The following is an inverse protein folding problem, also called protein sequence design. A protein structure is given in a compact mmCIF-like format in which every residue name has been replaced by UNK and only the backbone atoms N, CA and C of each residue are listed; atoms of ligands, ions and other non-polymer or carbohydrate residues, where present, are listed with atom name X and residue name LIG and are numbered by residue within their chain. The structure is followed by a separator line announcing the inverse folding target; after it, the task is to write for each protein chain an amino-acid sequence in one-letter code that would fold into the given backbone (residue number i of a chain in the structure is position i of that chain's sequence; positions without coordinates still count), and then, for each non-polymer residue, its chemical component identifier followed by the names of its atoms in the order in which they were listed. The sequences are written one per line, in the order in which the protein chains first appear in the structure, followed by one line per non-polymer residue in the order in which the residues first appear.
data_IF_836694022370
#
_entry.id   IF_836694022370
#
_cell.length_a   1.000
_cell.length_b   1.000
_cell.length_c   1.000
_cell.angle_alpha   90.00
_cell.angle_beta   90.00
_cell.angle_gamma   90.00
#
_symmetry.space_group_name_H-M   'P 1'
#
loop_
_entity.id
_entity.type
_entity.pdbx_description
1 polymer ?
#
# COMPACT_ATOMS: atom_id res chain seq x y z
N UNK A 1 -60.87 -32.60 -19.03
CA UNK A 1 -60.27 -32.58 -19.59
C UNK A 1 -58.90 -31.02 -19.57
N UNK A 2 -57.68 -31.94 -19.08
CA UNK A 2 -56.48 -31.31 -18.84
C UNK A 2 -56.55 -30.01 -17.87
N UNK A 3 -56.23 -29.85 -16.77
CA UNK A 3 -55.80 -28.69 -15.69
C UNK A 3 -54.32 -29.10 -16.03
N UNK A 4 -53.61 -27.93 -17.38
CA UNK A 4 -52.63 -27.87 -17.42
C UNK A 4 -51.35 -26.92 -16.48
N UNK A 5 -50.82 -27.74 -15.99
CA UNK A 5 -50.21 -27.12 -15.10
C UNK A 5 -49.09 -26.75 -15.95
N UNK A 6 -48.71 -24.95 -15.92
CA UNK A 6 -48.02 -24.85 -16.42
C UNK A 6 -46.79 -24.65 -15.47
N UNK A 7 -45.50 -25.16 -15.73
CA UNK A 7 -44.34 -25.27 -14.55
C UNK A 7 -43.61 -24.42 -15.17
N UNK A 8 -43.41 -22.96 -14.24
CA UNK A 8 -42.58 -22.03 -15.00
C UNK A 8 -41.34 -22.12 -14.57
N UNK A 9 -40.46 -22.94 -14.80
CA UNK A 9 -39.11 -23.21 -14.64
C UNK A 9 -38.29 -21.58 -15.45
N UNK A 10 -38.58 -21.10 -14.07
CA UNK A 10 -37.52 -19.47 -14.50
C UNK A 10 -35.72 -19.86 -14.19
N UNK A 11 -35.34 -19.99 -15.29
CA UNK A 11 -33.50 -20.53 -15.25
C UNK A 11 -33.41 -18.86 -13.98
N UNK A 12 -33.05 -19.71 -12.69
CA UNK A 12 -31.94 -18.89 -12.03
C UNK A 12 -30.37 -18.70 -13.04
N UNK A 13 -30.41 -17.57 -13.53
CA UNK A 13 -29.52 -17.43 -14.32
C UNK A 13 -28.24 -17.12 -12.58
N UNK A 14 -27.91 -18.42 -12.32
CA UNK A 14 -26.61 -18.02 -11.40
C UNK A 14 -25.43 -17.68 -12.10
N UNK A 15 -25.54 -16.16 -12.10
CA UNK A 15 -23.98 -15.70 -12.59
C UNK A 15 -22.46 -16.15 -11.89
N UNK A 16 -22.03 -16.97 -12.37
CA UNK A 16 -20.93 -17.97 -11.85
C UNK A 16 -20.15 -16.87 -11.29
N UNK A 17 -19.67 -16.43 -10.15
CA UNK A 17 -18.75 -15.52 -9.99
C UNK A 17 -16.98 -16.24 -9.88
N UNK A 18 -16.25 -15.89 -10.28
CA UNK A 18 -14.74 -16.43 -10.71
C UNK A 18 -14.25 -15.90 -9.07
N UNK A 19 -13.57 -16.63 -8.27
CA UNK A 19 -12.94 -16.65 -7.30
C UNK A 19 -11.05 -16.16 -7.37
N UNK A 20 -10.57 -15.00 -7.14
CA UNK A 20 -9.40 -15.08 -7.21
C UNK A 20 -8.59 -15.16 -5.95
N UNK A 21 -7.90 -16.00 -5.73
CA UNK A 21 -7.43 -15.96 -3.66
C UNK A 21 -5.99 -15.95 -3.88
N UNK A 22 -5.78 -14.89 -3.16
CA UNK A 22 -4.16 -14.27 -2.70
C UNK A 22 -3.41 -15.84 -2.14
N UNK A 23 -2.85 -16.44 -3.32
CA UNK A 23 -2.23 -17.72 -2.99
C UNK A 23 -1.06 -17.79 -1.91
N UNK A 24 -0.35 -16.14 -1.77
CA UNK A 24 0.91 -16.05 -0.66
C UNK A 24 1.82 -16.72 -0.72
N UNK A 25 2.42 -16.70 -2.07
CA UNK A 25 3.16 -17.78 -2.76
C UNK A 25 4.75 -17.54 -2.78
N UNK A 26 5.24 -16.10 -2.39
CA UNK A 26 6.15 -15.58 -2.50
C UNK A 26 6.84 -15.87 -0.80
N UNK A 27 8.33 -15.76 -0.69
CA UNK A 27 8.28 -15.51 0.34
C UNK A 27 9.08 -14.62 1.29
N UNK A 28 7.98 -14.32 2.72
CA UNK A 28 8.69 -12.92 3.52
C UNK A 28 9.91 -12.77 4.35
N UNK A 29 10.82 -14.23 3.79
CA UNK A 29 11.85 -14.25 4.36
C UNK A 29 12.95 -12.95 5.10
N UNK A 30 12.94 -12.93 6.07
CA UNK A 30 13.78 -11.83 7.14
C UNK A 30 15.24 -12.76 6.81
N UNK A 31 15.66 -12.44 5.90
CA UNK A 31 17.65 -12.73 5.71
C UNK A 31 18.59 -12.09 6.78
N UNK A 32 17.84 -10.87 7.47
CA UNK A 32 18.66 -9.99 8.30
C UNK A 32 18.37 -10.47 9.72
N UNK A 33 17.20 -11.47 10.31
CA UNK A 33 17.34 -12.38 11.16
C UNK A 33 16.82 -11.51 12.06
N UNK A 34 16.38 -10.21 12.47
CA UNK A 34 16.23 -8.95 13.53
C UNK A 34 14.79 -9.26 13.79
N UNK A 35 14.06 -9.55 12.51
CA UNK A 35 12.63 -9.03 13.35
C UNK A 35 11.60 -10.62 13.78
N UNK A 36 11.45 -10.64 15.10
CA UNK A 36 10.86 -11.31 16.10
C UNK A 36 9.50 -11.97 15.68
N UNK A 37 8.52 -10.72 15.22
CA UNK A 37 7.46 -10.52 15.46
C UNK A 37 6.56 -9.54 13.98
N UNK A 38 5.99 -10.18 13.25
CA UNK A 38 5.05 -9.51 12.44
C UNK A 38 3.31 -9.25 13.14
N UNK A 39 3.05 -8.06 13.23
CA UNK A 39 1.56 -7.86 13.76
C UNK A 39 0.81 -7.08 12.85
N UNK A 40 -0.37 -7.50 12.19
CA UNK A 40 -1.07 -6.73 11.19
C UNK A 40 -2.42 -5.90 11.92
N UNK A 41 -2.38 -4.41 11.28
CA UNK A 41 -3.74 -3.49 11.83
C UNK A 41 -4.02 -3.45 10.64
N UNK A 42 -5.24 -3.92 10.32
CA UNK A 42 -6.36 -3.74 9.51
C UNK A 42 -6.87 -2.34 9.66
N UNK A 43 -6.92 -1.47 8.80
CA UNK A 43 -7.32 -0.02 9.35
C UNK A 43 -8.55 0.67 7.97
N UNK A 44 -8.38 -0.77 7.21
CA UNK A 44 -8.96 -0.33 5.63
C UNK A 44 -10.72 0.29 6.31
N UNK A 45 -11.48 1.31 5.79
CA UNK A 45 -12.93 1.49 6.30
C UNK A 45 -13.62 0.45 5.75
N UNK A 46 -13.36 0.02 4.47
CA UNK A 46 -13.85 -1.18 4.04
C UNK A 46 -12.85 -2.27 4.25
N UNK A 47 -13.67 -3.49 4.88
CA UNK A 47 -12.89 -4.71 4.99
C UNK A 47 -12.88 -5.37 3.45
N UNK A 48 -13.53 -5.61 2.99
CA UNK A 48 -14.16 -6.21 1.90
C UNK A 48 -13.35 -5.83 0.32
N UNK A 49 -12.79 -6.78 -0.05
CA UNK A 49 -12.22 -6.40 -1.92
C UNK A 49 -13.30 -6.31 -2.54
N UNK A 50 -13.78 -5.27 -3.07
CA UNK A 50 -14.57 -5.29 -4.20
C UNK A 50 -14.78 -6.21 -5.43
N UNK A 51 -15.55 -6.53 -6.02
CA UNK A 51 -15.81 -7.32 -7.14
C UNK A 51 -15.25 -6.14 -8.45
N UNK A 52 -14.85 -7.07 -9.61
CA UNK A 52 -14.45 -6.36 -10.89
C UNK A 52 -15.19 -7.30 -11.80
N UNK A 53 -15.88 -6.53 -12.63
CA UNK A 53 -16.22 -6.97 -14.26
C UNK A 53 -14.68 -6.98 -14.75
N UNK A 54 -14.35 -7.99 -15.47
CA UNK A 54 -13.28 -8.08 -16.56
C UNK A 54 -13.88 -9.07 -18.00
N UNK A 55 -14.05 -8.81 -18.99
CA UNK A 55 -14.35 -9.48 -20.29
C UNK A 55 -15.53 -10.83 -19.80
N UNK A 56 -16.75 -9.78 -18.79
CA UNK A 56 -18.05 -10.55 -19.20
C UNK A 56 -17.70 -11.14 -17.95
N UNK A 57 -16.97 -11.18 -17.23
CA UNK A 57 -17.05 -12.10 -16.10
C UNK A 57 -16.78 -11.29 -14.98
N UNK A 58 -17.55 -11.30 -13.46
CA UNK A 58 -17.53 -11.05 -12.35
C UNK A 58 -16.33 -11.95 -11.79
N UNK A 59 -15.37 -10.87 -10.80
CA UNK A 59 -14.02 -11.14 -10.21
C UNK A 59 -14.31 -11.15 -8.71
N UNK A 60 -14.25 -11.67 -7.83
CA UNK A 60 -14.11 -11.31 -6.55
C UNK A 60 -12.59 -12.16 -5.79
N UNK A 61 -12.28 -11.32 -4.84
CA UNK A 61 -10.16 -11.32 -4.73
C UNK A 61 -10.52 -11.62 -2.74
N UNK A 62 -10.19 -12.58 -2.44
CA UNK A 62 -10.13 -13.41 -0.97
C UNK A 62 -8.66 -13.26 -1.06
N UNK A 63 -8.42 -13.38 0.81
CA UNK A 63 -7.21 -14.25 1.16
C UNK A 63 -7.86 -14.98 1.25
N UNK A 64 -6.68 -16.19 1.73
CA UNK A 64 -7.05 -17.66 2.21
C UNK A 64 -8.16 -17.92 3.05
N UNK A 65 -7.88 -17.41 3.97
CA UNK A 65 -9.11 -17.81 5.59
C UNK A 65 -10.00 -16.29 5.30
N UNK A 66 -10.01 -15.81 4.85
CA UNK A 66 -10.72 -14.41 4.69
C UNK A 66 -10.53 -13.74 5.66
N UNK A 67 -9.21 -13.99 6.12
CA UNK A 67 -8.32 -13.21 7.39
C UNK A 67 -7.36 -12.79 6.76
N UNK A 68 -7.56 -11.12 6.52
CA UNK A 68 -6.20 -10.76 6.05
C UNK A 68 -4.82 -10.37 7.00
N UNK A 69 -5.21 -10.17 7.92
CA UNK A 69 -4.29 -9.93 9.21
C UNK A 69 -3.83 -11.05 9.21
N UNK A 70 -4.29 -12.29 9.72
CA UNK A 70 -4.42 -13.64 9.92
C UNK A 70 -3.41 -14.35 9.11
N UNK A 71 -3.72 -14.18 7.84
CA UNK A 71 -3.28 -15.04 6.60
C UNK A 71 -1.83 -14.19 6.79
N UNK A 72 -1.55 -13.12 6.60
CA UNK A 72 0.00 -12.16 6.21
C UNK A 72 0.83 -12.29 7.77
N UNK A 73 0.30 -12.56 8.60
CA UNK A 73 1.26 -12.97 9.88
C UNK A 73 1.90 -14.47 10.30
N UNK A 74 0.94 -14.94 9.47
CA UNK A 74 0.78 -16.89 9.55
C UNK A 74 2.09 -16.84 8.05
N UNK A 75 1.90 -16.28 7.18
CA UNK A 75 2.63 -15.92 6.00
C UNK A 75 4.59 -15.72 6.54
N UNK A 76 4.37 -14.65 7.44
CA UNK A 76 5.47 -13.91 7.91
C UNK A 76 5.89 -15.58 8.70
N UNK A 77 5.08 -16.60 9.60
CA UNK A 77 5.93 -16.96 10.55
C UNK A 77 5.83 -18.36 9.73
N UNK A 78 5.42 -18.74 8.92
CA UNK A 78 6.17 -20.15 7.87
C UNK A 78 7.68 -19.55 7.28
N UNK A 79 7.57 -18.65 6.94
CA UNK A 79 9.07 -18.32 6.48
C UNK A 79 10.05 -17.74 7.15
N UNK A 80 9.81 -17.54 8.71
CA UNK A 80 10.71 -17.30 9.71
C UNK A 80 11.02 -17.79 11.29
N UNK A 81 11.20 -19.62 10.87
CA UNK A 81 10.79 -20.14 11.84
C UNK A 81 12.19 -19.84 13.11
N UNK A 82 13.35 -19.69 12.48
CA UNK A 82 14.64 -19.29 13.05
C UNK A 82 14.70 -18.03 13.82
N UNK A 83 13.52 -17.07 14.62
CA UNK A 83 13.61 -16.38 15.10
C UNK A 83 13.75 -15.82 16.75
N UNK A 84 14.24 -16.83 17.57
CA UNK A 84 14.86 -16.75 18.79
C UNK A 84 15.62 -15.63 19.55
N UNK A 85 16.46 -15.37 18.47
CA UNK A 85 17.33 -14.28 18.98
C UNK A 85 17.01 -12.93 18.25
N UNK A 86 16.03 -12.99 17.66
CA UNK A 86 15.24 -11.25 17.10
C UNK A 86 14.69 -10.93 18.18
N UNK A 87 14.57 -9.63 17.67
CA UNK A 87 14.22 -8.32 18.87
C UNK A 87 13.53 -7.44 18.33
N UNK A 88 13.01 -7.17 16.86
CA UNK A 88 12.17 -6.24 16.98
C UNK A 88 11.12 -6.66 16.25
N UNK A 89 9.85 -6.01 16.70
CA UNK A 89 8.56 -6.25 16.83
C UNK A 89 7.88 -5.24 15.42
N UNK A 90 8.02 -5.83 14.20
CA UNK A 90 7.23 -4.75 12.96
C UNK A 90 5.88 -4.96 13.28
N UNK A 91 4.87 -3.68 13.31
CA UNK A 91 4.04 -3.55 13.14
C UNK A 91 2.93 -2.99 11.76
N UNK A 92 2.83 -3.87 10.34
CA UNK A 92 1.91 -3.58 9.20
C UNK A 92 0.41 -2.77 9.28
N UNK A 93 0.67 -1.54 9.03
CA UNK A 93 -0.73 -0.81 9.25
C UNK A 93 -1.38 -1.33 7.62
N UNK A 94 -2.67 -1.97 7.63
CA UNK A 94 -3.40 -1.33 6.11
C UNK A 94 -4.07 -0.79 5.86
N UNK A 95 -3.87 0.39 5.48
CA UNK A 95 -4.71 1.35 5.44
C UNK A 95 -5.59 1.88 4.47
N UNK A 96 -5.00 0.73 2.82
CA UNK A 96 -5.91 0.62 1.94
C UNK A 96 -5.42 -0.40 1.41
N UNK A 97 -6.59 -1.44 0.49
CA UNK A 97 -6.65 -2.55 -0.46
C UNK A 97 -7.68 -2.72 -0.89
N UNK A 98 -7.95 -2.37 -1.89
CA UNK A 98 -9.17 -1.94 -2.97
C UNK A 98 -9.14 -2.80 -4.23
N UNK A 99 -9.81 -3.18 -4.82
CA UNK A 99 -10.01 -3.50 -6.36
C UNK A 99 -11.46 -3.36 -6.67
N UNK A 100 -11.60 -2.23 -7.88
CA UNK A 100 -12.48 -2.07 -7.98
C UNK A 100 -12.77 -1.22 -9.86
N UNK A 101 -14.06 -1.22 -10.39
CA UNK A 101 -14.27 -0.70 -11.80
C UNK A 101 -13.58 0.58 -11.37
N UNK A 102 -13.49 1.43 -12.90
CA UNK A 102 -13.59 2.29 -13.04
C UNK A 102 -13.84 3.13 -14.48
N UNK A 103 -14.95 3.85 -14.42
CA UNK A 103 -15.28 4.20 -15.88
C UNK A 103 -14.63 5.51 -16.01
N UNK A 104 -13.94 5.37 -17.47
CA UNK A 104 -13.37 7.05 -17.77
C UNK A 104 -13.90 6.64 -19.05
N UNK A 105 -13.99 7.57 -19.50
CA UNK A 105 -14.07 7.97 -21.16
C UNK A 105 -14.88 6.90 -21.80
N UNK A 106 -15.75 6.44 -21.18
CA UNK A 106 -16.56 5.35 -22.10
C UNK A 106 -16.20 4.08 -21.55
N UNK A 107 -14.56 3.58 -21.45
CA UNK A 107 -13.77 2.51 -21.56
C UNK A 107 -14.01 2.42 -19.66
N UNK A 108 -13.49 1.41 -19.37
CA UNK A 108 -13.83 0.30 -17.68
C UNK A 108 -12.35 -0.07 -17.78
N UNK A 109 -11.93 0.42 -16.37
CA UNK A 109 -10.26 0.19 -16.14
C UNK A 109 -10.68 -0.60 -14.90
N UNK A 110 -9.81 -1.54 -14.74
CA UNK A 110 -9.40 -2.67 -13.32
C UNK A 110 -8.50 -1.42 -12.77
N UNK A 111 -9.17 -1.37 -11.23
CA UNK A 111 -8.19 -0.68 -10.91
C UNK A 111 -7.96 -1.41 -9.14
N UNK A 112 -6.33 -1.92 -8.79
CA UNK A 112 -5.75 -2.24 -7.64
C UNK A 112 -5.10 -0.71 -7.21
N UNK A 113 -5.97 -0.09 -5.82
CA UNK A 113 -5.24 0.80 -4.96
C UNK A 113 -4.89 0.01 -3.44
N UNK A 114 -3.60 0.57 -3.18
CA UNK A 114 -2.97 -0.03 -1.79
C UNK A 114 -2.16 0.68 -1.34
N UNK A 115 -2.64 1.31 -0.14
CA UNK A 115 -1.94 1.80 0.94
C UNK A 115 -1.68 1.02 2.32
N UNK A 116 -0.19 0.53 2.24
CA UNK A 116 0.56 0.01 3.44
C UNK A 116 1.62 0.77 4.06
N UNK A 117 1.77 0.31 4.87
CA UNK A 117 2.98 1.10 6.23
C UNK A 117 3.24 0.39 6.89
N UNK A 118 4.68 0.78 7.59
CA UNK A 118 5.02 -0.81 8.51
C UNK A 118 6.12 0.13 9.42
N UNK A 119 5.94 0.05 10.59
CA UNK A 119 6.63 0.34 11.44
C UNK A 119 7.44 -0.43 12.47
N UNK A 120 8.57 0.24 13.18
CA UNK A 120 9.15 -0.85 14.54
C UNK A 120 8.17 -0.37 15.36
N UNK A 121 7.91 -1.56 16.71
CA UNK A 121 7.03 -1.40 17.99
C UNK A 121 8.78 -1.02 18.74
N UNK A 122 8.12 0.07 19.26
CA UNK A 122 9.41 -0.08 20.69
C UNK A 122 8.30 0.40 21.83
N UNK A 123 8.52 -0.30 23.22
CA UNK A 123 7.53 0.40 24.40
C UNK A 123 6.16 0.58 23.73
N UNK A 124 5.19 1.98 24.22
CA UNK A 124 4.22 2.31 23.43
C UNK A 124 4.15 2.93 22.43
N UNK A 125 5.40 3.06 21.44
CA UNK A 125 5.82 4.17 20.43
C UNK A 125 6.11 3.17 19.20
N UNK A 126 5.46 3.55 18.28
CA UNK A 126 6.00 3.03 16.58
C UNK A 126 7.09 4.17 16.07
N UNK A 127 7.67 3.64 15.28
CA UNK A 127 8.68 4.10 14.06
C UNK A 127 8.44 3.67 13.03
N UNK A 128 8.36 4.95 11.92
CA UNK A 128 7.60 4.53 10.99
C UNK A 128 9.38 3.69 10.17
N UNK A 129 8.99 3.07 9.63
CA UNK A 129 9.99 1.87 8.32
C UNK A 129 10.14 2.30 6.86
N UNK A 130 8.84 2.17 6.26
CA UNK A 130 8.43 1.87 4.84
C UNK A 130 7.16 2.02 4.88
N UNK A 131 6.63 2.64 3.23
CA UNK A 131 5.22 2.71 2.73
C UNK A 131 5.25 2.24 1.48
N UNK A 132 4.36 1.14 0.75
CA UNK A 132 3.42 1.10 -0.41
C UNK A 132 2.67 2.13 -0.03
N UNK A 133 2.55 3.10 -1.23
CA UNK A 133 1.42 3.91 -1.83
C UNK A 133 1.01 4.25 -2.97
N UNK A 134 0.56 3.38 -3.71
CA UNK A 134 -0.05 3.50 -5.27
C UNK A 134 -0.93 3.01 -5.43
N UNK A 135 -1.54 3.42 -6.85
CA UNK A 135 -2.76 3.23 -7.58
C UNK A 135 -1.92 2.22 -8.79
N UNK A 136 -2.47 1.36 -9.17
CA UNK A 136 -2.30 0.23 -10.38
C UNK A 136 -3.92 0.58 -11.33
N UNK A 137 -3.84 1.08 -12.63
CA UNK A 137 -5.05 1.13 -13.60
C UNK A 137 -4.97 0.91 -14.69
N UNK A 138 -5.59 -0.79 -14.82
CA UNK A 138 -5.14 -1.27 -15.97
C UNK A 138 -6.58 -1.15 -17.17
N UNK A 139 -6.61 -0.89 -18.21
CA UNK A 139 -7.58 -1.01 -19.09
C UNK A 139 -8.13 -2.28 -19.41
N UNK A 140 -9.69 -2.37 -19.23
CA UNK A 140 -10.13 -3.78 -19.37
C UNK A 140 -10.39 -4.26 -20.76
N UNK A 141 -9.97 -4.00 -21.38
CA UNK A 141 -10.18 -3.87 -23.32
C UNK A 141 -8.40 -4.36 -23.61
N UNK A 142 -7.46 -3.52 -23.43
CA UNK A 142 -6.20 -3.88 -23.75
C UNK A 142 -5.83 -4.42 -23.16
N UNK A 143 -5.35 -4.52 -21.92
CA UNK A 143 -4.68 -5.69 -20.97
C UNK A 143 -5.65 -7.18 -20.52
N UNK A 144 -4.53 -8.40 -21.01
CA UNK A 144 -5.47 -9.47 -20.63
C UNK A 144 -4.81 -9.73 -19.09
N UNK A 145 -5.58 -10.84 -18.83
CA UNK A 145 -4.43 -11.43 -17.34
C UNK A 145 -4.99 -10.35 -16.44
N UNK A 146 -5.97 -9.65 -16.44
CA UNK A 146 -6.30 -8.66 -15.00
C UNK A 146 -5.97 -9.37 -13.61
N UNK A 147 -7.10 -9.86 -13.46
CA UNK A 147 -7.08 -10.28 -12.26
C UNK A 147 -6.58 -11.32 -11.85
N UNK A 148 -5.03 -12.31 -12.36
CA UNK A 148 -4.28 -12.80 -11.79
C UNK A 148 -3.11 -11.88 -11.98
N UNK A 149 -2.99 -11.00 -12.78
CA UNK A 149 -2.03 -9.63 -12.31
C UNK A 149 -2.54 -9.24 -11.35
N UNK A 150 -3.54 -8.71 -10.97
CA UNK A 150 -3.47 -7.93 -9.43
C UNK A 150 -3.70 -9.25 -8.31
N UNK A 151 -4.02 -10.27 -8.12
CA UNK A 151 -3.34 -10.97 -7.48
C UNK A 151 -2.11 -11.30 -7.21
N UNK A 152 -1.33 -11.57 -8.12
CA UNK A 152 0.40 -11.72 -8.11
C UNK A 152 0.46 -10.26 -7.52
N UNK A 153 0.31 -9.22 -7.84
CA UNK A 153 1.38 -7.84 -8.01
C UNK A 153 1.16 -7.43 -6.26
N UNK A 154 -0.49 -7.90 -5.74
CA UNK A 154 -0.92 -8.42 -3.80
C UNK A 154 0.35 -8.44 -3.51
N UNK A 155 0.80 -9.75 -3.89
CA UNK A 155 1.47 -10.48 -2.85
C UNK A 155 3.00 -9.94 -3.57
N UNK A 156 3.66 -9.70 -4.55
CA UNK A 156 4.93 -9.32 -4.56
C UNK A 156 5.05 -7.91 -4.30
N UNK A 157 3.95 -6.58 -3.89
CA UNK A 157 4.43 -5.69 -3.54
C UNK A 157 4.43 -5.90 -1.76
N UNK A 158 3.64 -6.60 -1.01
CA UNK A 158 3.75 -6.67 0.11
C UNK A 158 5.39 -7.70 0.50
N UNK A 159 5.46 -8.10 -0.25
CA UNK A 159 7.13 -9.00 -0.31
C UNK A 159 7.70 -8.32 -0.52
N UNK A 160 8.14 -6.78 -1.23
CA UNK A 160 8.78 -5.92 -1.69
C UNK A 160 8.79 -5.21 -0.33
N UNK A 161 7.63 -4.69 -0.06
CA UNK A 161 7.66 -3.87 1.28
C UNK A 161 8.25 -4.49 2.69
N UNK A 162 7.84 -5.89 2.73
CA UNK A 162 8.90 -6.42 3.92
C UNK A 162 10.19 -6.62 3.54
N UNK A 163 10.77 -7.05 2.44
CA UNK A 163 12.13 -6.56 2.13
C UNK A 163 13.09 -5.79 2.59
N UNK A 164 12.29 -4.56 1.92
CA UNK A 164 12.48 -3.00 2.48
C UNK A 164 12.80 -2.69 3.86
N UNK A 165 11.64 -3.08 4.37
CA UNK A 165 11.36 -2.83 6.17
C UNK A 165 12.08 -3.46 6.84
N UNK A 166 13.20 -4.51 6.52
CA UNK A 166 13.77 -5.75 7.52
C UNK A 166 15.16 -5.19 7.24
N UNK A 167 15.50 -3.83 6.44
CA UNK A 167 16.58 -3.34 6.06
C UNK A 167 16.70 -1.93 6.65
N UNK A 168 15.20 -1.36 6.56
CA UNK A 168 14.72 -0.05 6.53
C UNK A 168 15.49 0.49 8.36
N UNK A 169 16.46 1.64 8.16
CA UNK A 169 16.41 1.98 9.98
C UNK A 169 14.97 2.81 9.98
N UNK A 170 14.59 3.18 11.33
CA UNK A 170 13.81 3.49 11.81
C UNK A 170 13.80 4.91 11.55
N UNK A 171 12.52 5.94 11.19
CA UNK A 171 12.45 7.30 11.88
C UNK A 171 12.46 7.87 12.88
N UNK A 172 13.08 8.85 13.33
CA UNK A 172 13.58 9.01 14.90
C UNK A 172 12.47 10.23 15.45
N UNK A 173 11.36 9.84 14.74
CA UNK A 173 10.01 10.29 15.38
C UNK A 173 9.04 8.52 15.39
N UNK A 174 8.89 9.50 17.19
CA UNK A 174 7.95 8.59 18.11
C UNK A 174 6.53 8.75 17.27
N UNK A 175 5.66 7.46 17.42
CA UNK A 175 4.18 8.04 17.07
C UNK A 175 3.79 7.06 18.11
N UNK A 176 3.32 7.60 18.92
CA UNK A 176 2.04 7.11 20.25
C UNK A 176 0.99 5.92 19.84
N UNK A 177 0.72 4.98 20.47
CA UNK A 177 -0.22 4.22 19.73
C UNK A 177 -1.44 4.48 19.44
N UNK A 178 -2.20 5.23 20.28
CA UNK A 178 -3.49 5.92 20.70
C UNK A 178 -3.66 7.53 18.92
N UNK A 179 -2.27 7.57 18.29
CA UNK A 179 -1.77 8.21 17.29
C UNK A 179 -1.65 7.50 16.21
N UNK A 180 -1.50 6.15 15.98
CA UNK A 180 -0.90 5.31 14.88
C UNK A 180 -1.68 5.73 13.34
N UNK A 181 -2.95 6.02 13.70
CA UNK A 181 -3.96 5.81 12.36
C UNK A 181 -3.63 6.87 11.62
N UNK A 182 -3.64 7.76 12.78
CA UNK A 182 -3.32 9.42 12.19
C UNK A 182 -1.68 9.65 12.14
N UNK A 183 -0.78 8.82 12.35
CA UNK A 183 0.56 8.85 12.12
C UNK A 183 1.08 9.79 10.97
N UNK A 184 0.30 10.04 9.70
CA UNK A 184 1.16 10.53 8.56
C UNK A 184 0.87 12.29 8.79
N UNK A 185 0.24 12.58 9.75
CA UNK A 185 0.03 13.98 10.03
C UNK A 185 1.18 14.38 11.07
N UNK A 186 1.21 13.31 12.33
CA UNK A 186 2.75 13.28 12.76
C UNK A 186 4.24 13.72 12.37
N UNK A 187 4.12 12.65 11.01
CA UNK A 187 5.14 12.53 10.31
C UNK A 187 5.58 14.06 9.03
N UNK A 188 4.31 14.23 9.26
CA UNK A 188 4.22 15.37 8.37
C UNK A 188 4.57 16.98 8.71
N UNK A 189 3.78 17.00 10.26
CA UNK A 189 4.36 17.74 11.17
C UNK A 189 5.81 18.41 11.35
N UNK A 190 6.83 17.11 11.05
CA UNK A 190 7.93 17.10 11.82
C UNK A 190 9.14 17.30 10.65
N UNK A 191 8.38 17.07 9.59
CA UNK A 191 9.18 17.75 7.85
C UNK A 191 8.76 19.30 8.15
N UNK A 192 10.00 20.18 7.67
CA UNK A 192 9.89 21.52 7.84
C UNK A 192 9.41 21.94 6.39
N UNK A 193 9.13 20.92 5.20
CA UNK A 193 8.95 21.63 4.02
C UNK A 193 7.16 21.46 3.97
N UNK A 194 6.66 20.77 5.37
CA UNK A 194 5.40 20.31 5.06
C UNK A 194 4.68 21.38 6.58
N UNK A 195 5.23 21.26 7.16
CA UNK A 195 5.23 22.63 8.63
C UNK A 195 5.61 24.26 8.43
N UNK A 196 6.01 24.19 7.13
CA UNK A 196 6.48 25.92 6.88
C UNK A 196 5.33 26.40 5.77
N UNK A 197 4.68 27.48 6.25
CA UNK A 197 3.88 28.50 5.22
C UNK A 197 4.47 28.61 3.55
N UNK A 198 5.55 28.48 3.88
CA UNK A 198 6.51 28.84 2.52
C UNK A 198 7.90 27.87 2.30
N UNK A 199 8.23 27.09 1.21
CA UNK A 199 9.38 26.60 1.19
C UNK A 199 10.70 27.79 0.90
N UNK A 200 11.62 26.86 1.72
CA UNK A 200 13.27 27.80 1.30
C UNK A 200 13.83 28.09 -0.14
N UNK A 201 13.23 28.79 -0.78
CA UNK A 201 14.22 29.60 -2.11
C UNK A 201 16.11 28.54 -1.95
N UNK A 202 16.37 27.73 -2.75
CA UNK A 202 17.82 27.45 -3.43
C UNK A 202 17.60 25.92 -3.98
N UNK A 203 18.81 25.37 -4.13
CA UNK A 203 19.26 24.18 -4.64
C UNK A 203 19.39 22.94 -3.71
N UNK A 204 18.40 22.00 -3.98
CA UNK A 204 18.67 20.52 -2.73
C UNK A 204 19.49 19.30 -3.74
N UNK A 205 20.36 19.16 -2.93
CA UNK A 205 20.75 17.75 -4.29
C UNK A 205 20.07 16.82 -4.06
N UNK A 206 19.43 16.57 -2.50
CA UNK A 206 18.71 15.29 -2.61
C UNK A 206 17.17 15.61 -1.57
N UNK A 207 16.98 14.34 -1.80
CA UNK A 207 15.19 14.84 -0.83
C UNK A 207 15.12 14.83 0.52
N UNK A 208 16.07 14.20 1.09
CA UNK A 208 16.70 14.69 2.95
C UNK A 208 16.58 16.45 2.77
N UNK A 209 17.50 16.49 2.32
CA UNK A 209 17.77 18.54 2.29
C UNK A 209 16.62 19.11 1.84
N UNK A 210 15.85 18.53 1.01
CA UNK A 210 14.38 19.01 0.78
C UNK A 210 13.53 18.93 1.78
N UNK A 211 13.11 17.90 2.48
CA UNK A 211 12.52 17.80 3.40
C UNK A 211 13.07 18.56 4.45
N UNK A 212 14.06 18.69 4.81
CA UNK A 212 14.31 19.29 6.29
C UNK A 212 14.77 20.76 5.90
N UNK A 213 14.27 21.10 4.41
CA UNK A 213 14.48 22.70 3.85
C UNK A 213 16.01 23.59 4.41
N UNK A 214 16.83 22.46 4.07
CA UNK A 214 18.30 23.13 4.28
C UNK A 214 18.86 22.91 2.44
N UNK A 215 18.36 23.78 2.12
CA UNK A 215 19.15 23.93 0.46
C UNK A 215 20.68 24.25 0.63
N UNK A 216 21.59 23.67 -0.69
CA UNK A 216 22.70 24.04 -0.64
C UNK A 216 23.42 25.59 -0.13
N UNK A 217 24.53 25.61 0.82
CA UNK A 217 24.47 27.00 0.84
C UNK A 217 25.19 28.21 -0.41
N UNK A 218 25.37 28.97 0.15
CA UNK A 218 25.81 29.79 -1.42
C UNK A 218 25.51 29.97 -2.61
N UNK A 219 24.01 29.00 -3.10
CA UNK A 219 23.65 29.23 -3.92
C UNK A 219 22.33 30.04 -3.77
N UNK A 220 22.48 31.29 -4.81
CA UNK A 220 21.38 32.16 -5.28
C UNK A 220 20.84 31.80 -6.56
N UNK A 221 19.30 31.82 -6.33
CA UNK A 221 18.90 31.53 -7.59
C UNK A 221 18.17 32.72 -8.48
N UNK A 222 18.54 32.78 -9.87
CA UNK A 222 18.49 34.57 -10.45
C UNK A 222 16.98 33.47 -11.17
N UNK A 223 16.19 34.83 -10.87
CA UNK A 223 14.65 34.89 -11.48
C UNK A 223 14.45 35.83 -12.67
N UNK A 224 13.48 35.39 -13.65
CA UNK A 224 13.32 36.84 -14.40
C UNK A 224 11.95 37.81 -13.40
N UNK A 225 12.18 38.79 -14.21
CA UNK A 225 10.63 39.48 -14.15
C UNK A 225 9.27 39.51 -13.73
N UNK A 226 9.28 38.06 -14.14
CA UNK A 226 7.91 37.19 -13.71
C UNK A 226 8.42 36.03 -12.87
N UNK A 227 9.43 35.97 -12.05
CA UNK A 227 9.73 35.01 -10.66
C UNK A 227 9.73 33.86 -11.49
N UNK A 228 9.99 33.39 -12.22
CA UNK A 228 10.81 31.96 -13.04
C UNK A 228 12.16 32.08 -12.85
N UNK A 229 12.56 31.03 -12.02
CA UNK A 229 13.67 30.70 -12.52
C UNK A 229 14.83 30.36 -13.59
N UNK A 230 15.62 31.49 -13.77
CA UNK A 230 16.53 31.44 -15.08
C UNK A 230 17.80 30.30 -14.98
N UNK A 231 18.68 30.51 -13.76
CA UNK A 231 19.35 29.81 -13.35
C UNK A 231 19.66 30.03 -11.59
N UNK A 232 20.32 28.47 -11.22
CA UNK A 232 21.24 29.22 -9.95
C UNK A 232 22.66 29.24 -10.31
N UNK A 233 23.20 30.36 -9.68
CA UNK A 233 24.77 30.99 -9.34
C UNK A 233 25.73 30.11 -7.91
N UNK A 234 26.35 29.92 -7.87
CA UNK A 234 27.11 29.72 -6.90
C UNK A 234 27.82 31.23 -6.83
N UNK A 235 27.57 31.97 -5.45
CA UNK A 235 27.44 33.21 -5.21
C UNK A 235 29.29 33.54 -4.52
#
# INVERSE_FOLDING_TARGET
MKNALILFLFPLLIFAQKKEVFKLKFPLKDYTRTTKSLEVIDVRKNKEIKDIFYRGNTYSFSFPTNNLSKDIENWFEENNKKRDKATNEIVMLVEDLNIFNENRNNQIFCVLDMKVSTFLKKDQNYYFLKRYDNVISLNSKEEAGIPNTFAENTQKVLQNLMFETYRANPLEIAIPEKDLNNYDEILKSNYAAFSKNDLKDGVYLDSKSFFTQTPLENYKLIKNSKDEVLKATNA
#
